data_IF_685391339340
#
_entry.id   IF_685391339340
#
_cell.length_a   1.000
_cell.length_b   1.000
_cell.length_c   1.000
_cell.angle_alpha   90.00
_cell.angle_beta   90.00
_cell.angle_gamma   90.00
#
_symmetry.space_group_name_H-M   'P 1'
#
loop_
_entity.id
_entity.type
_entity.pdbx_description
1 polymer ?
#
# COMPACT_ATOMS: atom_id res chain seq x y z
N UNK A 1 -13.01 -1.22 -18.21
CA UNK A 1 -12.91 -0.08 -16.82
C UNK A 1 -13.90 -0.44 -16.18
N UNK A 2 -14.15 -1.57 -15.57
CA UNK A 2 -15.99 -1.72 -14.63
C UNK A 2 -15.28 -1.20 -13.32
N UNK A 3 -16.07 0.20 -12.75
CA UNK A 3 -16.44 -0.03 -11.29
C UNK A 3 -15.86 1.39 -10.51
N UNK A 4 -14.41 1.53 -10.96
CA UNK A 4 -14.17 2.25 -9.87
C UNK A 4 -13.19 3.57 -10.65
N UNK A 5 -12.91 4.79 -10.27
CA UNK A 5 -12.47 5.32 -10.74
C UNK A 5 -11.11 5.26 -10.19
N UNK A 6 -9.92 5.11 -11.25
CA UNK A 6 -8.50 4.49 -11.21
C UNK A 6 -7.86 6.12 -10.59
N UNK A 7 -6.79 6.15 -9.70
CA UNK A 7 -6.04 6.47 -9.15
C UNK A 7 -5.55 8.03 -10.37
N UNK A 8 -5.77 9.16 -10.45
CA UNK A 8 -5.01 9.96 -11.53
C UNK A 8 -3.50 9.29 -11.42
N UNK A 9 -2.62 9.48 -10.33
CA UNK A 9 -1.14 8.85 -10.70
C UNK A 9 -0.95 7.66 -11.65
N UNK A 10 -1.71 6.53 -10.96
CA UNK A 10 -1.68 4.77 -11.52
C UNK A 10 -2.37 5.20 -12.70
N UNK A 11 -2.93 6.07 -13.47
CA UNK A 11 -3.81 6.14 -14.92
C UNK A 11 -2.49 6.98 -15.36
N UNK A 12 -2.17 8.15 -14.95
CA UNK A 12 -0.86 8.49 -15.51
C UNK A 12 0.39 7.81 -15.71
N UNK A 13 0.62 6.63 -14.86
CA UNK A 13 1.88 5.84 -14.82
C UNK A 13 1.34 4.49 -15.91
N UNK A 14 0.29 3.85 -15.93
CA UNK A 14 0.02 3.10 -17.30
C UNK A 14 -0.15 3.54 -18.02
N UNK A 15 -0.31 5.07 -18.39
CA UNK A 15 -0.67 5.41 -19.74
C UNK A 15 0.88 6.04 -20.47
N UNK A 16 1.96 6.00 -19.57
CA UNK A 16 3.54 6.14 -19.91
C UNK A 16 4.09 4.63 -20.15
N UNK A 17 4.10 3.77 -19.11
CA UNK A 17 5.18 2.65 -18.56
C UNK A 17 4.39 1.51 -18.73
N UNK A 18 2.88 1.64 -18.32
CA UNK A 18 2.54 -0.11 -18.58
C UNK A 18 2.69 -1.12 -17.77
N UNK A 19 4.31 -0.85 -16.66
CA UNK A 19 4.39 -1.49 -15.46
C UNK A 19 5.75 -1.14 -15.09
N UNK A 20 6.15 -2.00 -13.57
CA UNK A 20 7.31 -1.92 -12.95
C UNK A 20 7.46 -2.40 -12.15
N UNK A 21 9.01 -3.16 -11.76
CA UNK A 21 9.63 -3.73 -10.98
C UNK A 21 10.83 -2.61 -9.99
N UNK A 22 10.99 -3.27 -8.74
CA UNK A 22 11.38 -2.31 -8.01
C UNK A 22 12.05 -3.97 -6.82
N UNK A 23 13.17 -3.64 -7.10
CA UNK A 23 14.34 -4.94 -6.72
C UNK A 23 13.59 -6.11 -7.20
N UNK A 24 13.79 -7.46 -6.31
CA UNK A 24 13.40 -8.98 -6.73
C UNK A 24 11.93 -8.40 -5.72
N UNK A 25 11.49 -8.12 -5.11
CA UNK A 25 10.43 -8.26 -4.30
C UNK A 25 8.93 -7.30 -5.16
N UNK A 26 9.27 -6.25 -5.15
CA UNK A 26 8.03 -4.81 -5.37
C UNK A 26 7.80 -4.90 -7.07
N UNK A 27 6.24 -5.13 -7.23
CA UNK A 27 5.64 -4.95 -8.41
C UNK A 27 4.39 -4.29 -8.99
N UNK A 28 4.68 -3.63 -9.81
CA UNK A 28 3.24 -2.84 -10.43
C UNK A 28 2.68 -3.97 -11.23
N UNK A 29 1.54 -4.02 -11.59
CA UNK A 29 0.35 -5.17 -12.45
C UNK A 29 0.87 -4.49 -13.57
N UNK A 30 0.83 -5.29 -14.77
CA UNK A 30 1.05 -4.71 -16.17
C UNK A 30 -0.39 -4.48 -16.64
N UNK A 31 -0.29 -3.40 -18.03
CA UNK A 31 -0.61 -3.57 -18.77
C UNK A 31 -0.23 -2.75 -20.29
N UNK A 32 -0.43 -3.40 -20.83
CA UNK A 32 -0.36 -2.90 -22.18
C UNK A 32 -1.66 -3.26 -23.14
N UNK A 33 -1.26 -3.03 -24.50
CA UNK A 33 -2.36 -3.93 -25.89
C UNK A 33 -2.45 -4.85 -25.63
N UNK A 34 -1.60 -5.91 -25.19
CA UNK A 34 -2.34 -7.27 -24.86
C UNK A 34 -2.80 -7.67 -23.91
N UNK A 35 -2.43 -7.01 -22.59
CA UNK A 35 -2.71 -7.56 -21.39
C UNK A 35 -2.85 -6.53 -20.10
N UNK A 36 -4.14 -6.60 -19.62
CA UNK A 36 -4.30 -5.86 -18.50
C UNK A 36 -4.25 -6.28 -17.36
N UNK A 37 -3.40 -6.64 -17.01
CA UNK A 37 -3.25 -7.53 -15.51
C UNK A 37 -3.92 -6.80 -14.13
N UNK A 38 -3.85 -4.84 -14.56
CA UNK A 38 -4.46 -4.54 -13.26
C UNK A 38 -6.59 -4.96 -13.40
N UNK A 39 -7.17 -4.74 -14.49
CA UNK A 39 -8.49 -5.18 -14.63
C UNK A 39 -8.44 -6.41 -14.21
N UNK A 40 -8.13 -7.87 -14.89
CA UNK A 40 -8.24 -9.29 -14.27
C UNK A 40 -7.56 -9.41 -12.88
N UNK A 41 -6.88 -8.51 -12.12
CA UNK A 41 -6.51 -8.64 -10.83
C UNK A 41 -7.51 -7.97 -9.93
N UNK A 42 -8.18 -6.99 -10.37
CA UNK A 42 -9.16 -6.04 -9.73
C UNK A 42 -10.65 -6.77 -9.87
N UNK A 43 -10.77 -7.56 -10.92
CA UNK A 43 -12.17 -8.53 -10.80
C UNK A 43 -11.59 -9.64 -10.49
N UNK A 44 -10.55 -10.37 -10.21
CA UNK A 44 -10.65 -11.67 -9.39
C UNK A 44 -10.82 -11.01 -8.03
N UNK A 45 -10.38 -9.87 -7.62
CA UNK A 45 -10.64 -9.24 -6.46
C UNK A 45 -11.78 -9.35 -5.84
N UNK A 46 -12.75 -8.43 -6.75
CA UNK A 46 -13.84 -8.04 -6.73
C UNK A 46 -14.44 -9.52 -6.66
N UNK A 47 -14.53 -10.69 -7.26
CA UNK A 47 -15.23 -12.22 -7.00
C UNK A 47 -15.11 -12.47 -5.62
N UNK A 48 -13.92 -12.52 -5.46
CA UNK A 48 -12.87 -13.21 -4.24
C UNK A 48 -13.05 -12.88 -2.89
N UNK A 49 -12.42 -11.76 -2.82
CA UNK A 49 -12.31 -10.90 -1.69
C UNK A 49 -13.37 -9.45 -1.16
N UNK A 50 -13.57 -8.85 -2.31
CA UNK A 50 -14.81 -7.69 -1.59
C UNK A 50 -15.94 -7.87 -1.39
N UNK A 51 -16.43 -9.01 -1.47
CA UNK A 51 -17.66 -9.77 -0.82
C UNK A 51 -17.75 -9.78 0.30
N UNK A 52 -16.36 -10.00 1.12
CA UNK A 52 -15.99 -10.69 2.27
C UNK A 52 -15.27 -9.35 2.88
N UNK A 53 -15.47 -7.94 2.04
CA UNK A 53 -14.31 -7.03 2.50
C UNK A 53 -14.80 -5.17 3.56
N UNK A 54 -16.36 -5.56 2.79
CA UNK A 54 -17.11 -4.63 2.61
C UNK A 54 -15.87 -3.43 2.50
N UNK A 55 -14.85 -3.09 2.05
CA UNK A 55 -14.53 -2.16 1.28
C UNK A 55 -13.85 -2.55 0.19
N UNK A 56 -13.76 -1.06 -0.64
CA UNK A 56 -13.36 -1.42 -1.89
C UNK A 56 -11.80 -0.50 -2.37
N UNK A 57 -11.12 -1.51 -2.77
CA UNK A 57 -9.52 -1.14 -2.96
C UNK A 57 -9.67 -1.81 -4.81
N UNK A 58 -8.56 -0.95 -4.75
CA UNK A 58 -8.19 -1.28 -6.44
C UNK A 58 -6.10 -1.58 -6.25
N UNK A 59 -6.32 -2.99 -6.17
CA UNK A 59 -4.72 -3.73 -6.45
C UNK A 59 -4.40 -2.85 -7.08
N UNK A 60 -2.82 -2.53 -7.21
CA UNK A 60 -2.19 -2.31 -8.31
C UNK A 60 -1.23 -2.63 -8.58
N UNK A 61 -0.02 -3.47 -7.16
CA UNK A 61 0.60 -4.06 -7.07
C UNK A 61 0.93 -5.23 -5.86
N UNK A 62 2.23 -4.95 -5.51
CA UNK A 62 2.23 -5.79 -4.45
C UNK A 62 4.10 -6.61 -3.90
N UNK A 63 4.00 -7.66 -3.12
CA UNK A 63 5.54 -8.09 -3.14
C UNK A 63 5.57 -9.69 -3.87
N UNK A 64 6.47 -10.02 -4.48
CA UNK A 64 6.35 -11.25 -5.20
C UNK A 64 6.60 -12.20 -4.46
N UNK A 65 6.05 -13.20 -4.38
CA UNK A 65 5.87 -14.43 -3.71
C UNK A 65 5.25 -14.53 -2.55
N UNK A 66 5.09 -13.30 -2.16
CA UNK A 66 4.51 -13.45 -0.45
C UNK A 66 2.36 -12.75 -0.65
N UNK A 67 1.98 -12.78 0.15
CA UNK A 67 0.37 -13.00 0.07
C UNK A 67 0.02 -11.18 0.20
N UNK A 68 0.84 -10.05 -0.06
CA UNK A 68 0.61 -8.88 0.02
C UNK A 68 0.56 -7.79 -0.92
N UNK A 69 -0.11 -7.16 -0.87
CA UNK A 69 -0.51 -6.19 -2.03
C UNK A 69 -0.81 -4.85 -1.96
N UNK A 70 -0.40 -4.16 -2.73
CA UNK A 70 -0.58 -2.41 -2.71
C UNK A 70 -2.01 -2.33 -3.41
N UNK A 71 -2.49 -1.28 -2.66
CA UNK A 71 -4.09 -1.04 -3.21
C UNK A 71 -4.35 0.06 -3.03
N UNK A 72 -5.27 0.88 -3.81
CA UNK A 72 -5.50 2.92 -3.39
C UNK A 72 -7.17 2.33 -2.55
N UNK A 73 -7.67 3.00 -2.02
CA UNK A 73 -8.95 2.87 -1.29
C UNK A 73 -9.64 4.59 -2.27
N UNK A 74 -10.99 4.09 -3.31
CA UNK A 74 -11.25 4.88 -3.79
C UNK A 74 -12.30 5.74 -3.06
N UNK A 75 -12.76 4.79 -1.93
CA UNK A 75 -13.86 5.22 -1.21
C UNK A 75 -13.47 6.42 -0.36
N UNK A 76 -11.45 6.65 -0.06
CA UNK A 76 -11.32 7.85 0.92
C UNK A 76 -10.62 8.96 -0.48
N UNK A 77 -10.70 8.56 -1.67
CA UNK A 77 -10.18 9.73 -2.51
C UNK A 77 -9.97 11.44 -2.14
N UNK A 78 -9.07 11.89 -1.84
CA UNK A 78 -9.68 13.50 -2.31
C UNK A 78 -9.96 14.32 -3.00
N UNK A 79 -10.28 15.93 -2.86
CA UNK A 79 -10.92 16.84 -4.00
C UNK A 79 -10.76 16.56 -5.55
N UNK A 80 -9.00 16.04 -5.50
CA UNK A 80 -8.51 15.81 -6.63
C UNK A 80 -8.74 14.29 -7.84
N UNK A 81 -9.60 13.32 -6.23
CA UNK A 81 -9.44 12.01 -6.99
C UNK A 81 -8.47 11.59 -6.32
N UNK A 82 -6.90 11.73 -5.93
CA UNK A 82 -6.00 10.82 -4.89
C UNK A 82 -6.47 10.15 -4.01
N UNK A 83 -6.05 9.03 -4.36
CA UNK A 83 -6.79 8.19 -3.09
C UNK A 83 -5.34 7.58 -2.69
N UNK A 84 -5.72 7.31 -1.27
CA UNK A 84 -4.91 6.79 -0.30
C UNK A 84 -4.64 5.70 -0.40
N UNK A 85 -2.69 4.93 -0.37
CA UNK A 85 -2.59 3.43 -0.72
C UNK A 85 -2.54 2.72 1.15
N UNK A 86 -3.18 1.44 0.20
CA UNK A 86 -2.61 0.72 1.67
C UNK A 86 -2.01 -0.79 1.35
N UNK A 87 -1.45 -1.25 2.07
CA UNK A 87 -1.21 -2.88 2.22
C UNK A 87 -2.48 -3.63 2.59
N UNK A 88 -2.67 -4.86 1.75
CA UNK A 88 -3.62 -5.79 2.27
C UNK A 88 -2.86 -7.10 2.40
N UNK A 89 -2.84 -7.36 3.20
CA UNK A 89 -2.18 -9.18 3.58
C UNK A 89 -3.26 -10.24 3.47
N UNK A 90 -3.36 -11.50 2.50
CA UNK A 90 -4.23 -12.05 2.18
C UNK A 90 -4.15 -13.72 3.11
N UNK A 91 -3.18 -13.68 3.43
CA UNK A 91 -2.61 -14.56 3.85
C UNK A 91 -2.89 -14.91 5.49
N UNK A 92 -3.60 -13.46 6.31
CA UNK A 92 -4.19 -13.68 7.96
C UNK A 92 -5.16 -14.81 8.06
N UNK A 93 -5.39 -15.45 8.68
CA UNK A 93 -6.42 -16.90 8.82
C UNK A 93 -8.01 -16.23 9.32
N UNK A 94 -7.75 -15.09 10.20
CA UNK A 94 -8.72 -14.40 10.98
C UNK A 94 -9.03 -13.07 9.53
N UNK A 95 -8.59 -13.62 8.28
CA UNK A 95 -8.91 -11.88 7.45
C UNK A 95 -7.83 -11.48 7.61
N UNK A 96 -7.83 -10.90 6.28
CA UNK A 96 -6.50 -9.75 5.46
C UNK A 96 -6.85 -8.84 6.40
N UNK A 97 -5.73 -8.40 7.03
CA UNK A 97 -4.98 -7.25 7.53
C UNK A 97 -4.98 -5.90 6.45
N UNK A 98 -5.75 -4.61 6.28
CA UNK A 98 -5.54 -3.78 5.78
C UNK A 98 -4.79 -2.62 6.84
N UNK A 99 -3.80 -2.21 5.50
CA UNK A 99 -2.83 -1.04 6.63
C UNK A 99 -2.68 0.53 6.17
N UNK A 100 -2.57 1.60 6.70
CA UNK A 100 -2.07 2.43 5.59
C UNK A 100 -1.17 2.78 5.62
N UNK A 101 -0.68 3.05 4.60
CA UNK A 101 0.90 3.74 3.97
C UNK A 101 1.16 5.09 3.68
N UNK A 102 0.19 5.37 2.64
CA UNK A 102 0.44 6.30 2.21
C UNK A 102 -0.87 7.18 2.47
N UNK A 103 -0.97 8.89 2.07
CA UNK A 103 -2.18 9.44 1.89
C UNK A 103 -2.35 9.55 0.32
N UNK A 104 -1.55 9.10 -0.43
CA UNK A 104 -1.70 9.10 -2.24
C UNK A 104 -0.27 8.31 -2.42
N UNK A 105 -0.55 8.33 -4.00
CA UNK A 105 0.25 6.92 -4.89
C UNK A 105 1.67 7.54 -4.83
N UNK A 106 1.94 9.22 -4.84
CA UNK A 106 3.39 9.97 -5.18
C UNK A 106 3.88 9.42 -3.63
N UNK A 107 3.25 9.75 -2.49
CA UNK A 107 3.52 9.43 -1.08
C UNK A 107 4.07 7.83 -1.28
N UNK A 108 3.36 6.99 -1.41
CA UNK A 108 3.40 5.60 -1.59
C UNK A 108 5.13 5.36 -2.15
N UNK A 109 5.40 5.98 -3.60
CA UNK A 109 6.65 6.12 -3.73
C UNK A 109 7.82 6.57 -3.15
N UNK A 110 7.48 7.61 -2.93
CA UNK A 110 8.47 8.50 -1.88
C UNK A 110 9.12 7.71 -0.49
N UNK A 111 7.82 7.19 -0.08
CA UNK A 111 7.55 6.32 1.57
C UNK A 111 9.04 4.75 1.25
N UNK A 112 8.52 4.78 -0.46
CA UNK A 112 8.64 3.27 -0.66
C UNK A 112 10.84 3.59 -1.22
N UNK A 113 10.64 4.38 -1.86
CA UNK A 113 12.43 5.11 -2.35
C UNK A 113 12.64 5.09 -0.55
N UNK A 114 12.20 5.85 0.18
CA UNK A 114 12.85 6.07 1.24
C UNK A 114 13.07 4.79 2.21
N UNK A 115 12.10 3.69 2.08
CA UNK A 115 12.93 2.54 2.65
C UNK A 115 13.54 1.88 2.60
N UNK A 116 14.08 1.75 0.91
CA UNK A 116 15.21 0.81 -0.45
C UNK A 116 16.58 1.83 0.59
N UNK A 117 16.68 3.51 0.85
CA UNK A 117 17.17 4.12 1.10
C UNK A 117 18.43 3.35 2.39
N UNK A 118 17.32 3.18 3.33
CA UNK A 118 17.29 2.57 5.13
C UNK A 118 17.59 1.75 4.61
N UNK A 119 17.00 0.41 4.05
CA UNK A 119 17.43 -0.71 3.96
C UNK A 119 18.68 -0.96 3.53
N UNK A 120 19.32 -0.55 2.34
CA UNK A 120 20.64 -0.44 2.07
C UNK A 120 21.73 0.18 3.27
N UNK A 121 21.28 1.22 4.10
CA UNK A 121 21.99 1.71 5.02
C UNK A 121 22.24 1.30 5.94
N UNK A 122 21.26 0.02 6.23
CA UNK A 122 21.11 -1.02 7.47
C UNK A 122 22.11 -1.85 7.66
N UNK A 123 23.20 -1.85 8.89
CA UNK A 123 24.13 -2.94 8.99
C UNK A 123 24.40 -4.35 8.49
N UNK A 124 23.07 -4.89 8.81
CA UNK A 124 22.77 -5.92 8.73
C UNK A 124 21.73 -6.26 7.27
N UNK A 125 21.96 -5.55 6.68
CA UNK A 125 21.51 -5.60 5.06
C UNK A 125 23.21 -5.45 3.90
N UNK A 126 23.76 -4.40 4.92
CA UNK A 126 25.10 -4.22 4.07
C UNK A 126 26.37 -5.25 4.49
N UNK A 127 26.02 -6.29 5.19
CA UNK A 127 27.09 -7.13 5.93
C UNK A 127 26.13 -8.68 5.59
N UNK A 128 25.44 -8.69 5.30
CA UNK A 128 24.53 -10.30 5.08
C UNK A 128 23.23 -10.35 4.20
N UNK A 129 23.18 -9.21 3.31
CA UNK A 129 22.09 -9.03 2.20
C UNK A 129 20.59 -9.41 2.62
N UNK A 130 20.70 -10.14 4.50
CA UNK A 130 19.19 -10.27 5.05
C UNK A 130 18.17 -8.92 5.41
N UNK A 131 16.99 -8.89 5.01
CA UNK A 131 16.57 -7.99 5.26
C UNK A 131 16.30 -7.76 6.64
N UNK A 132 17.00 -7.10 7.61
CA UNK A 132 16.46 -6.46 8.67
C UNK A 132 15.64 -5.97 9.14
N UNK A 133 14.93 -4.84 7.93
CA UNK A 133 13.56 -3.95 8.18
C UNK A 133 12.85 -4.84 6.67
N UNK A 134 11.60 -5.43 7.23
CA UNK A 134 10.59 -5.98 6.84
C UNK A 134 9.81 -4.83 6.60
N UNK A 135 9.33 -4.10 5.34
CA UNK A 135 8.22 -3.29 4.78
C UNK A 135 6.39 -4.01 5.26
N UNK A 136 5.80 -2.91 5.38
CA UNK A 136 5.88 -1.66 6.32
C UNK A 136 6.33 -1.71 7.89
N UNK A 137 5.95 -3.29 8.31
CA UNK A 137 6.02 -3.44 9.71
C UNK A 137 7.47 -2.85 10.72
N UNK A 138 8.27 -3.02 10.00
CA UNK A 138 9.65 -2.07 10.77
C UNK A 138 10.12 -0.74 10.52
N UNK A 139 9.28 -0.19 9.91
CA UNK A 139 9.37 1.63 9.52
C UNK A 139 8.20 2.47 9.54
N UNK A 140 7.55 2.27 10.81
CA UNK A 140 6.03 3.38 11.18
C UNK A 140 6.97 4.71 11.26
N UNK A 141 8.28 4.69 11.34
CA UNK A 141 8.70 6.26 11.23
C UNK A 141 9.00 6.93 10.64
N UNK A 142 8.79 6.14 9.08
CA UNK A 142 8.97 6.41 7.59
C UNK A 142 7.85 6.87 6.89
N UNK A 143 6.69 6.09 7.36
CA UNK A 143 5.35 6.32 7.33
C UNK A 143 4.52 7.67 7.85
N UNK A 144 5.24 7.75 9.21
CA UNK A 144 4.59 9.19 10.05
C UNK A 144 5.27 10.76 9.62
N UNK A 145 5.75 10.43 8.38
CA UNK A 145 6.86 11.82 7.57
C UNK A 145 5.75 12.17 6.86
N UNK A 146 4.37 11.36 6.40
CA UNK A 146 3.43 12.12 6.02
C UNK A 146 2.35 12.49 6.40
N UNK A 147 2.63 13.59 7.01
CA UNK A 147 1.21 14.28 7.70
C UNK A 147 -0.17 14.23 7.13
N UNK A 148 -0.69 14.08 6.14
CA UNK A 148 -1.82 13.89 5.73
C UNK A 148 -2.46 12.31 5.61
N UNK A 149 -1.48 11.31 5.67
CA UNK A 149 -2.03 10.00 6.19
C UNK A 149 -2.03 9.87 7.58
N UNK A 150 -1.29 10.82 8.78
CA UNK A 150 -1.74 10.51 9.98
C UNK A 150 -2.89 11.41 10.18
N UNK A 151 -2.96 12.73 9.84
CA UNK A 151 -4.76 12.88 9.85
C UNK A 151 -6.22 12.10 9.47
N UNK A 152 -5.72 11.43 8.42
CA UNK A 152 -6.45 10.40 8.11
C UNK A 152 -6.89 9.31 8.96
N UNK A 153 -5.34 9.20 10.13
CA UNK A 153 -5.55 7.97 10.80
C UNK A 153 -6.30 8.64 11.93
N UNK A 154 -6.23 9.76 12.41
CA UNK A 154 -6.16 10.24 13.34
C UNK A 154 -7.72 10.87 12.87
N UNK A 155 -8.78 10.91 12.26
CA UNK A 155 -9.94 11.28 11.82
C UNK A 155 -10.93 9.74 11.48
N UNK A 156 -10.34 8.65 11.75
CA UNK A 156 -10.62 7.12 11.90
C UNK A 156 -11.04 7.12 10.59
N UNK A 157 -10.58 7.52 9.28
CA UNK A 157 -11.13 6.94 7.89
C UNK A 157 -10.55 6.08 7.49
N UNK A 158 -9.41 5.00 8.19
CA UNK A 158 -9.07 3.81 8.26
C UNK A 158 -9.97 2.77 9.16
N UNK A 159 -10.50 3.56 10.09
CA UNK A 159 -11.17 2.28 11.25
C UNK A 159 -12.15 1.38 10.12
N UNK A 160 -11.75 0.58 9.27
CA UNK A 160 -12.44 -0.57 8.45
C UNK A 160 -12.87 -1.98 9.62
N UNK A 161 -13.93 -2.10 9.57
CA UNK A 161 -14.60 -3.29 10.12
C UNK A 161 -13.76 -4.74 10.26
N UNK A 162 -12.57 -4.68 9.43
CA UNK A 162 -11.64 -5.56 8.64
C UNK A 162 -10.13 -5.61 8.76
N UNK A 163 -10.01 -4.55 9.75
CA UNK A 163 -8.88 -3.32 10.61
C UNK A 163 -8.58 -4.15 12.09
N UNK A 164 -7.89 -5.83 11.47
CA UNK A 164 -7.45 -6.44 13.03
C UNK A 164 -6.85 -5.86 13.94
N UNK A 165 -6.55 -6.79 14.71
CA UNK A 165 -5.91 -5.87 15.85
C UNK A 165 -4.02 -5.60 15.14
N UNK A 166 -3.80 -6.30 14.65
CA UNK A 166 -2.44 -5.95 13.86
C UNK A 166 -2.57 -4.34 13.04
N UNK A 167 -3.74 -4.45 12.29
CA UNK A 167 -3.66 -2.94 11.77
C UNK A 167 -3.70 -1.88 12.73
N UNK A 168 -4.63 -2.01 13.48
CA UNK A 168 -4.99 -1.34 15.00
C UNK A 168 -3.65 -1.06 15.46
N UNK A 169 -2.95 -1.75 16.53
CA UNK A 169 -1.60 -1.69 16.67
C UNK A 169 -0.31 -1.15 15.66
N UNK A 170 -0.42 -1.27 14.80
CA UNK A 170 0.50 -0.35 13.26
C UNK A 170 -0.12 0.86 12.64
N UNK A 171 -1.07 1.31 12.96
CA UNK A 171 -1.82 2.57 12.77
C UNK A 171 -1.28 3.46 14.66
N UNK A 172 -1.12 2.96 15.66
CA UNK A 172 -1.02 3.27 16.69
C UNK A 172 0.95 3.65 16.72
N UNK A 173 1.57 3.15 16.28
CA UNK A 173 3.03 2.78 15.91
C UNK A 173 3.36 3.88 15.22
N UNK A 174 2.26 4.51 14.01
CA UNK A 174 2.44 5.06 12.92
C UNK A 174 2.34 6.86 13.92
N UNK A 175 1.22 6.74 14.70
CA UNK A 175 0.92 7.92 15.47
C UNK A 175 1.91 8.42 16.63
N UNK A 176 2.31 7.10 16.97
CA UNK A 176 3.46 7.02 18.39
C UNK A 176 4.81 7.93 17.64
N UNK A 177 4.95 7.31 16.62
CA UNK A 177 6.23 7.09 15.81
C UNK A 177 6.43 9.01 15.19
N UNK A 178 4.96 9.76 14.81
CA UNK A 178 4.85 11.09 14.27
C UNK A 178 5.23 11.98 15.84
N UNK A 179 4.56 11.67 17.18
CA UNK A 179 5.11 12.50 18.32
C UNK A 179 6.38 12.37 18.52
N UNK A 180 7.10 11.34 18.25
CA UNK A 180 8.79 11.75 17.85
C UNK A 180 9.70 12.35 17.01
N UNK A 181 8.86 12.67 16.33
CA UNK A 181 9.31 13.79 14.94
C UNK A 181 9.10 14.93 15.04
N UNK A 182 8.02 15.35 15.71
CA UNK A 182 7.49 16.60 16.59
C UNK A 182 8.40 17.17 17.56
#
# INVERSE_FOLDING_TARGET
MGGHPLDPMLAAFYSRSGSARFADDAYLLRVNDDENQLDEKNQWWRESWQKRFDLTVCVFGGEANLAYYFATVPGLADARGCQPVVEVDTYELDGPVVMPLASNVDRFFDLYASYLEALVAHEDYAERGSAALSFPWKVPHLVARDERLVQLIEEGRFDFPQAGPEARTWALQVLEARRRIM
#
